data_IF_649698092776
#
_entry.id   IF_649698092776
#
_cell.length_a   1.000
_cell.length_b   1.000
_cell.length_c   1.000
_cell.angle_alpha   90.00
_cell.angle_beta   90.00
_cell.angle_gamma   90.00
#
_symmetry.space_group_name_H-M   'P 1'
#
loop_
_entity.id
_entity.type
_entity.pdbx_description
1 polymer ?
#
# COMPACT_ATOMS: atom_id res chain seq x y z
N UNK A 1 14.81 -57.71 -43.91
CA UNK A 1 14.75 -56.75 -43.83
C UNK A 1 14.57 -56.31 -41.97
N UNK A 2 14.89 -56.09 -41.03
CA UNK A 2 14.47 -55.69 -39.69
C UNK A 2 13.19 -54.75 -39.48
N UNK A 3 12.87 -55.43 -37.91
CA UNK A 3 11.88 -55.57 -37.60
C UNK A 3 10.91 -53.77 -36.87
N UNK A 4 10.15 -52.99 -37.31
CA UNK A 4 9.14 -53.42 -35.53
C UNK A 4 7.82 -52.26 -36.07
N UNK A 5 6.77 -53.01 -35.39
CA UNK A 5 4.93 -53.00 -35.36
C UNK A 5 5.36 -52.40 -34.07
N UNK A 6 4.85 -50.95 -33.65
CA UNK A 6 4.65 -50.68 -32.54
C UNK A 6 3.48 -49.66 -32.70
N UNK A 7 2.26 -49.99 -31.81
CA UNK A 7 0.94 -50.15 -31.96
C UNK A 7 1.49 -49.07 -30.63
N UNK A 8 0.25 -48.04 -29.77
CA UNK A 8 -0.61 -48.13 -29.20
C UNK A 8 -0.26 -46.93 -28.30
N UNK A 9 -1.69 -46.08 -27.65
CA UNK A 9 -1.67 -45.15 -26.69
C UNK A 9 -1.31 -44.05 -26.06
N UNK A 10 -1.56 -43.25 -26.44
CA UNK A 10 -1.97 -42.36 -25.44
C UNK A 10 -1.39 -41.73 -24.61
N UNK A 11 -1.25 -40.36 -23.99
CA UNK A 11 -2.22 -39.56 -23.43
C UNK A 11 -1.60 -38.34 -23.17
N UNK A 12 -2.55 -37.61 -23.28
CA UNK A 12 -3.50 -36.15 -23.43
C UNK A 12 -2.68 -35.43 -22.07
N UNK A 13 -1.73 -34.67 -21.97
CA UNK A 13 -1.25 -33.89 -20.82
C UNK A 13 -1.94 -32.68 -21.42
N UNK A 14 -3.06 -31.97 -21.24
CA UNK A 14 -3.73 -30.72 -21.21
C UNK A 14 -3.19 -30.64 -19.79
N UNK A 15 -1.83 -29.76 -19.83
CA UNK A 15 -1.61 -28.89 -18.41
C UNK A 15 -2.24 -27.60 -18.61
N UNK A 16 -3.66 -27.50 -18.11
CA UNK A 16 -3.83 -26.09 -18.01
C UNK A 16 -2.99 -25.40 -16.62
N UNK A 17 -2.29 -24.87 -17.11
CA UNK A 17 -1.65 -23.97 -15.85
C UNK A 17 -2.90 -22.65 -15.83
N UNK A 18 -3.71 -23.09 -15.25
CA UNK A 18 -4.69 -21.67 -15.06
C UNK A 18 -4.95 -21.63 -13.63
N UNK A 19 -3.88 -20.62 -12.73
CA UNK A 19 -3.97 -20.36 -11.68
C UNK A 19 -2.98 -19.13 -10.98
N UNK A 20 -3.02 -18.01 -11.90
CA UNK A 20 -1.82 -16.85 -11.66
C UNK A 20 -3.38 -16.21 -11.06
N UNK A 21 -4.10 -16.11 -9.93
CA UNK A 21 -4.54 -14.92 -9.38
C UNK A 21 -3.73 -13.73 -9.25
N UNK A 22 -3.27 -13.06 -10.22
CA UNK A 22 -2.74 -11.69 -10.04
C UNK A 22 -3.39 -11.08 -9.24
N UNK A 23 -2.84 -10.48 -8.47
CA UNK A 23 -2.89 -9.27 -7.66
C UNK A 23 -2.95 -8.10 -8.96
N UNK A 24 -3.94 -7.69 -9.16
CA UNK A 24 -3.99 -6.54 -10.28
C UNK A 24 -2.95 -5.41 -10.37
N UNK A 25 -1.76 -5.47 -9.11
CA UNK A 25 -0.83 -4.85 -8.62
C UNK A 25 0.22 -6.01 -8.44
N UNK A 26 1.85 -5.32 -9.16
CA UNK A 26 2.87 -6.34 -8.69
C UNK A 26 3.28 -5.89 -7.04
N UNK A 27 3.32 -6.65 -6.51
CA UNK A 27 4.31 -6.46 -5.67
C UNK A 27 5.35 -5.47 -4.96
N UNK A 28 5.56 -4.47 -4.45
CA UNK A 28 6.27 -3.21 -4.45
C UNK A 28 7.23 -4.28 -3.82
N UNK A 29 8.56 -3.50 -4.44
CA UNK A 29 9.70 -3.72 -3.93
C UNK A 29 10.28 -3.68 -1.90
N UNK A 30 9.80 -2.26 -1.44
CA UNK A 30 10.24 -1.78 -0.46
C UNK A 30 8.43 -0.52 -0.15
N UNK A 31 8.43 -0.25 1.01
CA UNK A 31 7.57 0.35 1.93
C UNK A 31 8.10 2.11 1.41
N UNK A 32 7.38 2.99 1.48
CA UNK A 32 7.84 4.33 1.75
C UNK A 32 8.74 4.80 2.68
N UNK A 33 9.73 5.48 3.14
CA UNK A 33 10.47 5.36 4.15
C UNK A 33 9.71 6.50 5.04
N UNK A 34 9.89 6.31 6.31
CA UNK A 34 8.93 7.62 7.34
C UNK A 34 9.56 8.75 7.25
N UNK A 35 10.80 8.74 6.75
CA UNK A 35 11.37 10.52 6.52
C UNK A 35 10.93 10.81 5.13
N UNK A 36 10.76 9.91 4.93
CA UNK A 36 9.65 10.63 2.84
C UNK A 36 8.05 10.66 3.12
N UNK A 37 7.88 9.79 4.19
CA UNK A 37 6.50 10.43 4.23
C UNK A 37 6.10 11.53 4.97
N UNK A 38 6.87 11.59 6.00
CA UNK A 38 7.30 12.87 6.90
C UNK A 38 7.61 14.26 6.02
N UNK A 39 8.48 14.42 4.85
CA UNK A 39 8.68 15.31 4.25
C UNK A 39 7.90 15.99 3.02
N UNK A 40 6.54 14.57 2.71
CA UNK A 40 6.07 14.72 2.15
C UNK A 40 4.88 15.29 2.43
N UNK A 41 4.19 15.18 3.85
CA UNK A 41 3.28 15.28 4.51
C UNK A 41 3.30 16.28 5.44
N UNK A 42 4.29 17.25 5.62
CA UNK A 42 4.23 18.23 6.47
C UNK A 42 3.95 19.47 5.30
N UNK A 43 3.65 19.25 4.61
CA UNK A 43 3.23 20.81 3.81
C UNK A 43 1.68 20.42 3.14
N UNK A 44 1.43 19.35 3.37
CA UNK A 44 -0.19 18.37 2.89
C UNK A 44 -1.21 18.67 4.16
N UNK A 45 -2.50 18.60 3.47
CA UNK A 45 -3.54 19.13 4.16
C UNK A 45 -4.20 17.83 5.14
N UNK A 46 -4.37 18.06 6.71
CA UNK A 46 -5.37 17.34 6.90
C UNK A 46 -6.80 17.78 6.68
N UNK A 47 -7.68 16.78 6.48
CA UNK A 47 -9.35 16.88 6.38
C UNK A 47 -10.06 15.97 7.63
N UNK A 48 -11.04 17.08 7.60
CA UNK A 48 -11.96 16.40 8.41
C UNK A 48 -12.67 15.76 7.46
N UNK A 49 -13.44 14.49 8.84
CA UNK A 49 -14.65 13.58 8.26
C UNK A 49 -15.62 13.71 8.72
N UNK A 50 -16.78 13.09 7.77
CA UNK A 50 -18.28 13.63 8.72
C UNK A 50 -18.25 13.91 9.84
N UNK A 51 -17.99 12.83 10.82
CA UNK A 51 -17.52 12.69 11.81
C UNK A 51 -17.27 13.46 12.81
N UNK A 52 -16.56 14.63 12.38
CA UNK A 52 -15.94 15.75 12.94
C UNK A 52 -14.05 15.37 13.65
N UNK A 53 -13.96 14.06 13.14
CA UNK A 53 -12.59 13.61 13.23
C UNK A 53 -11.77 14.00 11.93
N UNK A 54 -10.41 14.29 12.41
CA UNK A 54 -9.40 14.58 11.08
C UNK A 54 -8.89 14.00 10.78
N UNK A 55 -8.35 13.35 9.86
CA UNK A 55 -6.93 12.78 9.26
C UNK A 55 -5.85 13.60 8.40
N UNK A 56 -4.72 13.16 8.62
CA UNK A 56 -3.81 13.75 7.53
C UNK A 56 -3.94 12.60 6.47
N UNK A 57 -3.55 12.92 5.12
CA UNK A 57 -3.86 12.06 4.35
C UNK A 57 -2.84 12.74 2.91
N UNK A 58 -2.32 12.25 1.79
CA UNK A 58 -1.66 12.10 0.64
C UNK A 58 -1.87 11.08 -0.31
N UNK A 59 -2.18 11.50 -1.26
CA UNK A 59 -2.80 10.97 -2.66
C UNK A 59 -1.42 11.32 -3.38
N UNK A 60 -1.19 9.87 -4.13
CA UNK A 60 -0.52 9.61 -5.21
C UNK A 60 0.67 10.34 -5.38
N UNK A 61 1.44 9.84 -4.22
CA UNK A 61 2.92 10.17 -3.88
C UNK A 61 3.58 9.04 -4.00
N UNK A 62 4.86 9.50 -4.72
CA UNK A 62 6.12 8.16 -4.59
C UNK A 62 6.84 7.63 -3.05
N UNK A 63 6.63 8.85 -2.18
CA UNK A 63 7.45 8.80 -1.32
C UNK A 63 8.77 8.00 -0.76
N UNK A 64 9.34 8.48 -2.20
CA UNK A 64 10.90 7.84 -2.51
C UNK A 64 11.14 6.62 -3.01
N UNK A 65 10.05 5.35 -3.24
CA UNK A 65 9.96 4.43 -3.70
C UNK A 65 9.59 4.61 -5.51
N UNK A 66 9.83 3.68 -6.17
CA UNK A 66 9.26 3.54 -7.63
C UNK A 66 8.00 3.37 -7.84
N UNK A 67 7.36 3.38 -6.99
CA UNK A 67 5.63 2.94 -7.01
C UNK A 67 4.65 4.02 -6.13
N UNK A 68 3.10 4.39 -6.98
CA UNK A 68 2.67 5.20 -6.06
C UNK A 68 2.39 4.47 -4.77
N UNK A 69 2.04 5.59 -3.86
CA UNK A 69 1.13 5.51 -3.18
C UNK A 69 0.30 5.63 -2.45
N UNK A 70 -1.13 5.87 -2.22
CA UNK A 70 -1.41 6.98 -0.92
C UNK A 70 -1.30 6.78 0.45
N UNK A 71 -1.43 7.65 1.26
CA UNK A 71 -0.88 7.79 2.93
C UNK A 71 -1.90 7.97 3.47
N UNK A 72 -2.43 7.73 4.73
CA UNK A 72 -3.16 8.59 5.67
C UNK A 72 -3.24 8.04 7.39
N UNK A 73 -3.07 8.40 7.94
CA UNK A 73 -3.21 8.31 9.61
C UNK A 73 -4.53 7.76 9.84
N UNK A 74 -4.92 7.19 10.74
CA UNK A 74 -5.67 6.98 11.31
C UNK A 74 -6.34 8.17 12.25
N UNK A 75 -7.49 8.37 12.29
CA UNK A 75 -8.54 9.51 12.46
C UNK A 75 -8.21 9.69 14.12
N UNK A 76 -8.40 11.16 14.15
CA UNK A 76 -8.04 11.64 15.83
C UNK A 76 -9.04 12.66 15.59
N UNK A 77 -9.25 12.88 17.02
CA UNK A 77 -9.80 14.31 17.55
C UNK A 77 -9.29 15.95 17.72
N UNK A 78 -9.71 16.82 17.07
CA UNK A 78 -9.12 18.19 17.04
C UNK A 78 -10.83 18.72 17.19
N UNK A 79 -10.15 19.94 17.20
CA UNK A 79 -11.49 21.40 17.67
C UNK A 79 -11.57 22.03 16.49
N UNK A 80 -10.47 22.32 15.44
CA UNK A 80 -10.21 23.38 14.91
C UNK A 80 -9.18 22.64 14.02
N UNK A 81 -9.00 23.34 12.96
CA UNK A 81 -7.71 22.93 11.34
C UNK A 81 -6.53 23.09 12.33
N UNK A 82 -6.35 23.91 12.47
CA UNK A 82 -5.05 24.33 13.43
C UNK A 82 -4.41 23.26 14.71
N UNK A 83 -5.13 22.54 15.29
CA UNK A 83 -5.05 21.76 16.11
C UNK A 83 -5.16 20.57 15.78
N UNK A 84 -5.51 20.03 14.26
CA UNK A 84 -5.19 18.90 13.44
C UNK A 84 -4.41 19.14 12.98
N UNK A 85 -3.99 20.25 12.20
CA UNK A 85 -2.46 20.25 11.63
C UNK A 85 -1.48 19.82 12.76
N UNK A 86 -1.46 20.71 14.11
CA UNK A 86 -0.22 20.07 15.16
C UNK A 86 0.06 18.76 15.26
N UNK A 87 -1.54 18.27 15.91
CA UNK A 87 -1.62 16.51 15.99
C UNK A 87 -1.23 15.81 15.06
N UNK A 88 -1.60 15.95 14.03
CA UNK A 88 -0.71 15.44 12.71
C UNK A 88 0.91 15.40 12.58
N UNK A 89 1.39 17.04 12.76
CA UNK A 89 2.29 17.27 12.60
C UNK A 89 3.19 15.66 13.71
N UNK A 90 2.79 15.62 14.93
CA UNK A 90 3.13 15.38 15.84
C UNK A 90 3.12 13.93 15.75
N UNK A 91 1.80 12.91 15.55
CA UNK A 91 1.97 11.62 15.05
C UNK A 91 3.13 11.60 13.77
N UNK A 92 2.84 12.32 12.48
CA UNK A 92 4.29 12.17 11.54
C UNK A 92 4.88 11.94 12.31
N UNK A 93 6.05 12.60 12.67
CA UNK A 93 7.37 12.87 13.40
C UNK A 93 7.44 12.04 14.53
N UNK A 94 6.55 11.17 15.12
CA UNK A 94 6.82 9.98 16.08
C UNK A 94 6.51 8.48 15.28
N UNK A 95 6.29 8.65 13.44
CA UNK A 95 5.81 7.31 13.19
C UNK A 95 7.23 6.39 13.02
N UNK A 96 6.88 5.28 13.21
CA UNK A 96 7.49 4.17 12.81
C UNK A 96 7.48 2.58 12.35
N UNK A 97 8.23 2.58 10.97
CA UNK A 97 7.91 1.39 10.31
C UNK A 97 7.46 -0.06 11.07
N UNK A 98 6.31 -0.91 11.04
CA UNK A 98 5.90 -1.93 11.53
C UNK A 98 6.12 -3.22 10.48
N UNK A 99 5.52 -3.00 9.37
CA UNK A 99 5.42 -4.16 8.57
C UNK A 99 4.98 -3.67 7.42
N UNK A 100 5.47 -4.12 6.37
CA UNK A 100 4.97 -4.25 4.50
C UNK A 100 6.29 -4.92 3.75
N UNK A 101 6.36 -4.55 2.34
CA UNK A 101 4.55 -4.60 1.60
C UNK A 101 3.86 -5.98 2.03
N UNK A 102 2.96 -5.94 2.87
CA UNK A 102 1.81 -6.80 2.88
C UNK A 102 0.66 -6.23 2.10
N UNK A 103 -0.14 -7.90 1.94
CA UNK A 103 -1.47 -7.99 0.79
C UNK A 103 -2.58 -7.37 1.78
N UNK A 104 -3.32 -6.59 1.06
CA UNK A 104 -4.18 -5.27 1.53
C UNK A 104 -5.65 -5.51 0.38
N UNK A 105 -6.70 -6.24 0.46
CA UNK A 105 -7.73 -6.57 -0.56
C UNK A 105 -6.47 -6.83 -1.98
N UNK A 106 -7.18 -6.18 -3.06
CA UNK A 106 -6.23 -6.36 -4.04
C UNK A 106 -4.98 -5.48 -4.13
N UNK A 107 -4.66 -4.60 -3.34
CA UNK A 107 -3.24 -3.68 -3.43
C UNK A 107 -2.43 -4.38 -2.23
N UNK A 108 -1.32 -3.56 -2.38
CA UNK A 108 -0.27 -3.59 -1.59
C UNK A 108 -0.45 -2.72 -0.16
N UNK A 109 0.07 -2.43 1.22
CA UNK A 109 0.37 -1.75 2.09
C UNK A 109 1.59 -2.41 3.00
N UNK A 110 1.59 -0.82 3.58
CA UNK A 110 2.48 -0.69 4.34
C UNK A 110 1.84 0.24 5.87
N UNK A 111 2.55 -0.55 6.97
CA UNK A 111 1.98 -0.30 8.54
C UNK A 111 3.45 0.67 9.23
N UNK A 112 2.90 1.76 9.80
CA UNK A 112 3.33 2.22 10.48
C UNK A 112 3.05 2.68 11.47
N UNK A 113 3.32 2.60 12.84
CA UNK A 113 3.07 3.06 14.27
C UNK A 113 3.64 4.42 15.03
N UNK A 114 2.95 4.93 15.68
CA UNK A 114 3.10 5.59 16.97
C UNK A 114 2.57 5.34 18.37
N UNK A 115 3.31 6.24 19.66
CA UNK A 115 2.50 6.55 20.52
C UNK A 115 1.20 6.86 20.70
N UNK A 116 0.92 8.24 19.50
CA UNK A 116 -0.25 8.53 19.16
C UNK A 116 -1.20 8.51 18.11
N UNK A 117 -1.15 6.73 17.90
CA UNK A 117 -1.67 6.58 16.58
C UNK A 117 -0.89 5.98 15.45
N UNK A 118 -1.55 5.73 13.84
CA UNK A 118 -0.97 4.50 12.88
C UNK A 118 -1.11 5.37 11.84
N UNK A 119 -0.61 4.78 10.90
CA UNK A 119 -0.50 5.37 9.66
C UNK A 119 -0.37 3.91 8.77
N UNK A 120 -1.02 4.39 7.48
CA UNK A 120 -1.03 3.54 6.48
C UNK A 120 -0.29 4.00 4.90
N UNK A 121 0.46 3.31 4.51
CA UNK A 121 0.96 3.37 2.86
C UNK A 121 -0.37 2.83 1.88
N UNK A 122 -0.72 2.88 1.00
CA UNK A 122 -1.65 1.39 -0.12
C UNK A 122 -1.02 2.01 -1.40
N UNK A 123 -0.90 1.12 -2.11
CA UNK A 123 -0.96 1.30 -3.19
C UNK A 123 -2.40 1.36 -4.30
N UNK A 124 -2.04 2.87 -4.63
CA UNK A 124 -3.48 2.70 -5.83
C UNK A 124 -4.09 1.72 -6.81
N UNK A 125 -5.01 1.44 -7.10
CA UNK A 125 -5.19 0.00 -7.50
C UNK A 125 -5.22 0.63 -9.12
N UNK A 126 -5.29 1.85 -9.35
CA UNK A 126 -5.11 2.12 -10.99
C UNK A 126 -4.15 3.38 -10.35
N UNK A 127 -4.08 4.00 -11.87
CA UNK A 127 -2.96 5.52 -12.10
C UNK A 127 -1.14 5.45 -11.85
N UNK A 128 -1.05 6.04 -12.57
CA UNK A 128 0.60 6.42 -12.46
C UNK A 128 0.26 8.02 -11.76
N UNK A 129 1.47 7.81 -11.38
CA UNK A 129 2.06 9.34 -10.36
C UNK A 129 2.86 9.67 -11.68
#
# INVERSE_FOLDING_TARGET
MKYNFVTMVGLIFFINIQAGMASPNPKPDICPDVSMIQKVMMNNSVQQLRGGEWVANASRNRFGTRYCWAFSTSAFPANNKDEAIKKAQALLLSLRFVEGPVPFFSDWSCRYQSGLGYGYAVTPTFYDC
#
